data_IF_907819911965
#
_entry.id   IF_907819911965
#
_cell.length_a   1.000
_cell.length_b   1.000
_cell.length_c   1.000
_cell.angle_alpha   90.00
_cell.angle_beta   90.00
_cell.angle_gamma   90.00
#
_symmetry.space_group_name_H-M   'P 1'
#
loop_
_entity.id
_entity.type
_entity.pdbx_description
1 polymer ?
#
# COMPACT_ATOMS: atom_id res chain seq x y z
N UNK A 1 8.29 11.75 -3.60
CA UNK A 1 7.44 11.70 -4.92
C UNK A 1 7.43 10.25 -5.42
N UNK A 2 6.26 10.01 -5.40
CA UNK A 2 5.64 8.34 -6.18
C UNK A 2 6.47 7.97 -6.97
N UNK A 3 6.94 6.94 -7.07
CA UNK A 3 7.84 5.80 -7.99
C UNK A 3 7.14 6.09 -9.22
N UNK A 4 6.69 6.25 -10.18
CA UNK A 4 6.00 7.01 -11.56
C UNK A 4 6.87 5.69 -12.63
N UNK A 5 8.13 4.67 -12.40
CA UNK A 5 8.55 4.01 -13.01
C UNK A 5 8.07 2.38 -13.16
N UNK A 6 6.38 2.67 -13.46
CA UNK A 6 5.65 1.19 -13.85
C UNK A 6 5.39 1.70 -15.41
N UNK A 7 5.39 -0.12 -16.39
CA UNK A 7 5.10 0.33 -17.44
C UNK A 7 3.52 0.23 -17.75
N UNK A 8 2.77 0.59 -18.59
CA UNK A 8 1.45 0.80 -19.06
C UNK A 8 0.88 -0.62 -18.45
N UNK A 9 1.66 -1.73 -18.79
CA UNK A 9 0.63 -3.12 -18.23
C UNK A 9 0.58 -3.24 -16.86
N UNK A 10 2.35 -2.58 -15.90
CA UNK A 10 1.90 -2.84 -14.28
C UNK A 10 0.91 -1.84 -14.06
N UNK A 11 0.43 -0.68 -14.45
CA UNK A 11 -0.26 0.41 -14.12
C UNK A 11 -2.17 -0.38 -14.04
N UNK A 12 -2.54 -0.76 -15.14
CA UNK A 12 -3.31 -1.74 -15.42
C UNK A 12 -3.24 -3.03 -14.49
N UNK A 13 -2.23 -3.04 -13.97
CA UNK A 13 -2.34 -4.07 -13.07
C UNK A 13 -2.65 -3.61 -11.58
N UNK A 14 -1.82 -2.31 -11.56
CA UNK A 14 -1.85 -1.94 -9.96
C UNK A 14 -3.12 -1.45 -10.26
N UNK A 15 -4.28 -0.92 -11.00
CA UNK A 15 -5.40 -0.78 -10.77
C UNK A 15 -6.69 -1.65 -10.70
N UNK A 16 -6.23 -3.29 -11.08
CA UNK A 16 -6.81 -4.04 -10.83
C UNK A 16 -6.71 -4.75 -9.59
N UNK A 17 -5.44 -4.52 -9.29
CA UNK A 17 -4.86 -4.78 -7.39
C UNK A 17 -6.21 -3.80 -6.50
N UNK A 18 -5.98 -2.72 -7.17
CA UNK A 18 -6.48 -1.70 -6.00
C UNK A 18 -8.38 -2.16 -6.09
N UNK A 19 -8.41 -2.10 -7.28
CA UNK A 19 -9.73 -2.32 -7.43
C UNK A 19 -10.37 -3.83 -6.73
N UNK A 20 -9.53 -4.76 -6.56
CA UNK A 20 -9.77 -5.62 -5.24
C UNK A 20 -9.57 -5.67 -4.14
N UNK A 21 -9.05 -5.06 -4.03
CA UNK A 21 -8.58 -4.55 -2.41
C UNK A 21 -9.77 -3.20 -2.10
N UNK A 22 -9.80 -2.76 -2.90
CA UNK A 22 -11.11 -1.93 -2.61
C UNK A 22 -12.56 -2.25 -2.10
N UNK A 23 -12.81 -3.10 -2.85
CA UNK A 23 -14.23 -4.66 -2.51
C UNK A 23 -14.10 -4.82 -1.67
N UNK A 24 -12.84 -5.62 -1.12
CA UNK A 24 -12.51 -6.08 -0.01
C UNK A 24 -12.93 -5.30 1.13
N UNK A 25 -12.03 -3.89 1.28
CA UNK A 25 -12.11 -3.07 2.53
C UNK A 25 -13.64 -2.50 2.57
N UNK A 26 -14.14 -2.11 1.64
CA UNK A 26 -15.69 -1.87 1.83
C UNK A 26 -16.54 -2.91 2.31
N UNK A 27 -16.90 -4.30 1.73
CA UNK A 27 -17.66 -4.96 1.96
C UNK A 27 -17.64 -5.38 3.42
N UNK A 28 -16.13 -5.18 3.75
CA UNK A 28 -15.74 -5.47 5.66
C UNK A 28 -15.72 -4.39 6.73
N UNK A 29 -16.11 -3.16 6.01
CA UNK A 29 -15.23 -1.99 6.60
C UNK A 29 -14.40 -1.50 7.14
N UNK A 30 -13.40 -2.32 6.58
CA UNK A 30 -11.82 -1.86 7.43
C UNK A 30 -11.37 -0.95 7.11
N UNK A 31 -10.60 -0.65 8.58
CA UNK A 31 -10.32 0.79 8.60
C UNK A 31 -9.08 0.42 8.72
N UNK A 32 -7.97 0.87 7.76
CA UNK A 32 -6.66 0.60 7.59
C UNK A 32 -5.50 1.13 8.25
N UNK A 33 -5.71 2.89 8.42
CA UNK A 33 -4.82 3.68 9.01
C UNK A 33 -4.51 3.05 10.39
N UNK A 34 -5.20 2.45 11.77
CA UNK A 34 -4.55 2.09 12.38
C UNK A 34 -3.40 1.46 12.72
N UNK A 35 -3.69 0.35 11.66
CA UNK A 35 -2.63 -0.90 11.17
C UNK A 35 -1.23 0.11 10.99
N UNK A 36 -1.37 0.73 10.78
CA UNK A 36 0.33 1.25 10.21
C UNK A 36 0.11 2.14 11.39
N UNK A 37 -0.24 2.99 11.91
CA UNK A 37 0.40 3.59 13.19
C UNK A 37 1.86 3.02 14.16
N UNK A 38 1.83 1.70 14.21
CA UNK A 38 3.03 1.66 15.23
C UNK A 38 4.07 1.61 14.04
N UNK A 39 3.89 1.89 13.01
CA UNK A 39 5.25 1.95 12.12
C UNK A 39 5.65 3.55 11.64
N UNK A 40 4.86 3.92 11.96
CA UNK A 40 4.86 5.66 12.15
C UNK A 40 5.90 6.29 13.17
N UNK A 41 7.04 6.02 13.56
CA UNK A 41 8.28 6.28 14.50
C UNK A 41 8.40 7.59 14.49
N UNK A 42 8.52 7.83 13.17
CA UNK A 42 9.77 8.73 12.99
C UNK A 42 8.85 10.30 13.85
N UNK A 43 10.10 10.94 14.36
CA UNK A 43 10.10 12.36 14.82
C UNK A 43 9.12 13.11 13.77
N UNK A 44 8.99 13.18 12.90
CA UNK A 44 8.33 13.99 11.27
C UNK A 44 6.67 13.27 11.02
N UNK A 45 6.36 12.19 11.55
CA UNK A 45 5.51 11.44 10.85
C UNK A 45 5.44 11.43 9.80
N UNK A 46 6.81 10.67 9.23
CA UNK A 46 6.63 10.52 7.41
C UNK A 46 6.02 9.57 7.14
N UNK A 47 4.69 9.24 7.79
CA UNK A 47 3.68 8.57 6.95
C UNK A 47 3.96 7.35 6.05
N UNK A 48 5.77 6.81 6.50
CA UNK A 48 6.10 5.75 5.98
C UNK A 48 6.15 4.67 6.76
N UNK A 49 6.22 3.42 5.90
CA UNK A 49 6.58 2.15 6.16
C UNK A 49 7.85 0.92 5.33
N UNK A 50 8.64 -0.20 5.79
CA UNK A 50 8.89 -0.63 5.13
C UNK A 50 7.91 -1.51 4.27
N UNK A 51 8.73 -2.29 2.89
CA UNK A 51 7.73 -3.33 2.55
C UNK A 51 7.41 -4.35 3.45
N UNK A 52 8.35 -4.68 3.63
CA UNK A 52 7.90 -6.19 4.95
C UNK A 52 7.05 -5.75 5.80
N UNK A 53 7.01 -4.40 6.60
CA UNK A 53 5.61 -3.51 7.23
C UNK A 53 4.59 -3.60 6.23
N UNK A 54 4.38 -3.63 5.28
CA UNK A 54 3.34 -2.61 4.45
C UNK A 54 2.84 -4.32 4.35
N UNK A 55 3.45 -5.68 3.87
CA UNK A 55 3.20 -7.10 3.78
C UNK A 55 2.60 -7.33 4.63
N UNK A 56 3.26 -7.53 5.89
CA UNK A 56 2.99 -7.65 7.20
C UNK A 56 1.51 -7.08 7.73
N UNK A 57 0.99 -6.09 7.29
CA UNK A 57 -0.28 -5.46 7.47
C UNK A 57 -1.22 -6.19 6.58
N UNK A 58 -1.14 -6.03 5.01
CA UNK A 58 -1.96 -6.66 3.99
C UNK A 58 -2.39 -7.93 4.38
N UNK A 59 -1.35 -8.78 4.58
CA UNK A 59 -1.33 -10.06 5.63
C UNK A 59 -2.28 -10.50 6.78
N UNK A 60 -2.37 -9.64 7.89
CA UNK A 60 -3.18 -9.62 9.16
C UNK A 60 -4.38 -9.24 8.84
N UNK A 61 -4.84 -8.35 7.88
CA UNK A 61 -6.01 -7.80 7.13
C UNK A 61 -6.67 -8.77 6.13
N UNK A 62 -6.05 -10.05 5.70
CA UNK A 62 -6.66 -10.58 4.36
C UNK A 62 -6.54 -10.32 3.08
N UNK A 63 -5.97 -8.99 2.75
CA UNK A 63 -6.06 -8.26 2.03
C UNK A 63 -4.69 -8.25 0.51
N UNK A 64 -3.36 -9.24 1.41
CA UNK A 64 -2.54 -9.47 0.70
C UNK A 64 -2.56 -9.92 -1.05
N UNK A 65 -1.89 -9.64 -2.24
CA UNK A 65 -2.18 -10.19 -3.11
C UNK A 65 -0.98 -11.24 -3.49
N UNK A 66 -0.94 -11.69 -4.84
CA UNK A 66 0.39 -12.72 -5.02
C UNK A 66 1.52 -11.83 -4.93
N UNK A 67 2.53 -12.79 -4.77
CA UNK A 67 3.78 -12.09 -4.16
C UNK A 67 4.45 -11.05 -5.64
N UNK A 68 4.21 -11.79 -6.59
CA UNK A 68 4.09 -10.70 -8.00
C UNK A 68 3.51 -9.45 -8.01
N UNK A 69 2.30 -9.00 -7.61
CA UNK A 69 1.55 -8.51 -7.62
C UNK A 69 1.69 -7.57 -6.26
N UNK A 70 2.05 -7.82 -5.32
CA UNK A 70 2.78 -7.11 -4.07
C UNK A 70 3.85 -6.26 -4.12
N UNK A 71 5.10 -6.94 -5.34
CA UNK A 71 6.10 -6.32 -5.36
C UNK A 71 5.31 -5.02 -6.60
N UNK A 72 4.90 -5.06 -7.48
CA UNK A 72 4.02 -4.22 -8.27
C UNK A 72 3.34 -2.81 -7.48
N UNK A 73 2.70 -3.70 -6.57
CA UNK A 73 1.98 -2.67 -5.44
C UNK A 73 2.75 -1.82 -4.79
N UNK A 74 3.65 -2.51 -4.30
CA UNK A 74 4.73 -1.53 -3.75
C UNK A 74 5.59 -0.74 -4.52
N UNK A 75 6.10 -1.16 -5.47
CA UNK A 75 6.48 -0.36 -6.64
C UNK A 75 5.54 1.13 -6.76
N UNK A 76 4.12 0.97 -7.06
CA UNK A 76 3.15 2.38 -6.77
C UNK A 76 3.67 3.13 -5.77
N UNK A 77 3.60 2.52 -4.31
CA UNK A 77 3.65 3.23 -3.26
C UNK A 77 5.08 3.81 -2.52
N UNK A 78 6.54 3.11 -3.03
CA UNK A 78 6.98 3.58 -3.06
C UNK A 78 7.84 4.92 -2.98
N UNK A 79 8.10 5.34 -2.02
CA UNK A 79 8.97 6.76 -2.33
C UNK A 79 10.40 6.36 -2.56
N UNK A 80 11.24 7.16 -3.64
CA UNK A 80 11.90 7.46 -4.56
C UNK A 80 13.09 7.09 -3.90
N UNK A 81 13.33 8.33 -2.60
CA UNK A 81 14.57 8.68 -1.99
C UNK A 81 14.54 7.72 -0.94
N UNK A 82 13.61 7.25 -0.34
CA UNK A 82 13.50 6.51 1.44
C UNK A 82 13.90 5.04 0.91
N UNK A 83 13.17 4.61 -0.43
CA UNK A 83 12.67 3.22 -0.76
C UNK A 83 11.38 2.78 0.00
N UNK A 84 10.90 3.47 1.14
CA UNK A 84 9.91 3.24 1.75
C UNK A 84 8.17 3.37 1.16
N UNK A 85 7.77 2.61 1.75
CA UNK A 85 6.14 2.38 1.29
C UNK A 85 5.52 3.76 1.99
N UNK A 86 4.90 4.67 1.21
CA UNK A 86 3.84 5.63 1.49
C UNK A 86 2.33 5.28 1.60
N UNK A 87 2.31 4.40 3.44
CA UNK A 87 0.95 3.52 3.69
C UNK A 87 -0.09 5.02 3.30
N UNK A 88 0.20 5.95 3.58
CA UNK A 88 -1.24 7.15 3.71
C UNK A 88 -1.65 7.21 2.53
N UNK A 89 -1.33 7.50 1.27
CA UNK A 89 -1.49 7.43 -0.22
C UNK A 89 -2.21 5.76 0.07
N UNK A 90 -1.85 4.92 0.29
CA UNK A 90 -2.68 3.86 -0.03
C UNK A 90 -3.29 3.57 1.04
N UNK A 91 -4.04 4.25 2.32
CA UNK A 91 -5.17 4.22 3.06
C UNK A 91 -6.23 5.48 1.89
N UNK A 92 -5.71 6.48 1.54
CA UNK A 92 -6.30 7.63 0.97
C UNK A 92 -7.13 6.50 -0.61
N UNK A 93 -6.29 5.76 -1.18
CA UNK A 93 -7.12 5.19 -2.39
C UNK A 93 -8.02 3.81 -2.03
N UNK A 94 -7.85 3.03 -0.98
CA UNK A 94 -8.70 2.22 -0.57
C UNK A 94 -9.43 2.25 0.44
N UNK A 95 -9.62 3.16 0.98
CA UNK A 95 -10.85 3.97 2.16
C UNK A 95 -11.99 4.68 1.23
N UNK A 96 -11.68 5.01 0.26
CA UNK A 96 -12.52 6.16 -0.22
C UNK A 96 -14.05 5.59 -0.12
#
# INVERSE_FOLDING_TARGET
PLNTNLTPDEEDRVSQILSTIIEKVHKRRLVLFPFFKPYDRSKAFTRACTKHQFGRVLRTLDLIPSPYDFNILCKKFEDRETGDINYALFCQMTEQ
#
